data_IF_801597685500
#
_entry.id   IF_801597685500
#
_cell.length_a   1.000
_cell.length_b   1.000
_cell.length_c   1.000
_cell.angle_alpha   90.00
_cell.angle_beta   90.00
_cell.angle_gamma   90.00
#
_symmetry.space_group_name_H-M   'P 1'
#
loop_
_entity.id
_entity.type
_entity.pdbx_description
1 polymer ?
#
# COMPACT_ATOMS: atom_id res chain seq x y z
N UNK A 1 -10.99 -8.10 2.53
CA UNK A 1 -11.24 -6.25 2.92
C UNK A 1 -10.15 -5.54 3.69
N UNK A 2 -10.03 -6.24 4.66
CA UNK A 2 -9.09 -4.93 5.65
C UNK A 2 -7.37 -5.10 4.82
N UNK A 3 -7.06 -6.70 3.94
CA UNK A 3 -6.44 -6.53 3.08
C UNK A 3 -5.80 -4.98 1.97
N UNK A 4 -6.99 -4.91 1.29
CA UNK A 4 -7.37 -4.22 0.27
C UNK A 4 -7.58 -3.00 0.81
N UNK A 5 -8.34 -2.89 1.84
CA UNK A 5 -8.08 -1.63 2.66
C UNK A 5 -6.70 -0.72 2.80
N UNK A 6 -6.21 -1.28 3.49
CA UNK A 6 -5.06 -1.08 3.93
C UNK A 6 -3.68 -0.77 2.64
N UNK A 7 -4.16 -1.52 1.60
CA UNK A 7 -3.56 -1.12 0.12
C UNK A 7 -4.22 0.10 -0.36
N UNK A 8 -5.20 0.19 -0.58
CA UNK A 8 -5.59 1.26 -0.77
C UNK A 8 -5.46 2.77 -0.24
N UNK A 9 -5.53 2.50 1.23
CA UNK A 9 -5.54 3.50 2.16
C UNK A 9 -3.74 4.23 1.76
N UNK A 10 -2.52 2.99 1.95
CA UNK A 10 -1.22 3.37 1.62
C UNK A 10 -1.20 3.85 -0.02
N UNK A 11 -1.41 3.16 -0.71
CA UNK A 11 -1.14 4.00 -2.18
C UNK A 11 -2.11 4.91 -2.60
N UNK A 12 -2.91 4.81 -1.97
CA UNK A 12 -3.99 6.30 -2.38
C UNK A 12 -3.66 7.40 -1.66
N UNK A 13 -2.48 6.82 0.05
CA UNK A 13 -1.86 8.03 0.81
C UNK A 13 -1.20 8.90 0.03
N UNK A 14 -0.19 7.58 -0.59
CA UNK A 14 1.14 8.22 -1.34
C UNK A 14 0.48 9.28 -2.30
N UNK A 15 -0.69 8.80 -3.84
CA UNK A 15 -1.09 9.39 -4.63
C UNK A 15 -1.78 10.73 -3.82
N UNK A 16 -2.32 10.84 -2.67
CA UNK A 16 -3.23 12.22 -1.67
C UNK A 16 -1.66 12.82 -1.45
N UNK A 17 -0.67 12.29 -1.22
CA UNK A 17 0.79 13.57 -0.57
C UNK A 17 1.21 14.28 -2.01
N UNK A 18 1.27 13.47 -2.68
CA UNK A 18 1.83 13.89 -4.35
C UNK A 18 0.62 15.34 -4.64
N UNK A 19 -0.89 14.76 -4.90
CA UNK A 19 -1.84 15.78 -5.20
C UNK A 19 -1.95 17.04 -4.15
N UNK A 20 -1.34 17.06 -3.21
CA UNK A 20 -1.38 17.77 -1.82
C UNK A 20 -0.24 18.74 -1.92
N UNK A 21 1.01 18.25 -2.36
CA UNK A 21 2.44 18.73 -2.39
C UNK A 21 2.02 19.94 -3.99
N UNK A 22 1.36 19.46 -4.69
CA UNK A 22 1.23 20.22 -6.42
C UNK A 22 0.73 21.34 -5.96
N UNK A 23 -0.72 21.29 -5.08
CA UNK A 23 -1.86 21.98 -4.47
C UNK A 23 -0.95 22.80 -3.68
N UNK A 24 -0.39 22.84 -2.36
CA UNK A 24 0.60 23.80 -2.02
C UNK A 24 1.45 24.42 -2.50
N UNK A 25 2.28 23.76 -3.38
CA UNK A 25 3.51 24.52 -4.72
C UNK A 25 2.49 25.75 -4.96
N UNK A 26 1.40 25.31 -6.17
CA UNK A 26 0.76 26.11 -6.63
C UNK A 26 0.30 27.37 -6.16
N UNK A 27 -0.54 26.77 -4.60
CA UNK A 27 -0.74 27.99 -4.07
C UNK A 27 0.18 28.81 -3.09
N UNK A 28 1.34 28.50 -3.09
CA UNK A 28 2.51 29.10 -2.40
C UNK A 28 3.19 30.05 -3.20
N UNK A 29 3.24 29.59 -4.97
CA UNK A 29 3.50 30.67 -6.01
C UNK A 29 2.25 31.37 -6.81
N UNK A 30 0.77 31.50 -5.79
CA UNK A 30 -0.25 32.37 -6.05
C UNK A 30 -0.71 32.17 -7.54
N UNK A 31 -0.33 30.61 -8.09
CA UNK A 31 -1.20 30.22 -9.40
C UNK A 31 -2.44 29.43 -9.47
N UNK A 32 -2.81 29.83 -9.07
CA UNK A 32 -4.35 28.83 -8.42
C UNK A 32 -4.68 28.54 -9.49
N UNK A 33 -5.04 29.71 -10.50
CA UNK A 33 -5.25 29.29 -12.08
C UNK A 33 -4.93 28.10 -12.75
N UNK A 34 -3.72 28.01 -12.92
CA UNK A 34 -3.26 26.25 -13.10
C UNK A 34 -3.90 24.73 -11.89
N UNK A 35 -4.83 25.07 -11.03
CA UNK A 35 -5.24 24.12 -10.45
C UNK A 35 -6.46 23.24 -11.31
N UNK A 36 -6.55 24.00 -11.78
CA UNK A 36 -7.91 23.14 -12.80
C UNK A 36 -6.92 21.76 -13.68
N UNK A 37 -6.29 22.74 -14.31
CA UNK A 37 -4.68 21.46 -15.07
C UNK A 37 -4.16 20.12 -14.11
N UNK A 38 -4.21 20.82 -12.81
CA UNK A 38 -3.82 19.63 -11.99
C UNK A 38 -4.67 18.63 -12.10
N UNK A 39 -6.22 19.16 -11.86
CA UNK A 39 -6.85 18.27 -11.69
C UNK A 39 -7.20 17.55 -12.84
N UNK A 40 -7.15 18.05 -14.18
CA UNK A 40 -7.15 17.23 -15.64
C UNK A 40 -6.03 16.25 -15.56
N UNK A 41 -5.23 15.97 -14.68
CA UNK A 41 -3.90 15.63 -14.83
C UNK A 41 -4.26 14.01 -13.63
N UNK A 42 -4.85 14.50 -12.66
CA UNK A 42 -5.64 13.87 -11.94
C UNK A 42 -6.52 13.00 -12.12
N UNK A 43 -7.82 13.44 -12.97
CA UNK A 43 -8.74 12.81 -13.12
C UNK A 43 -8.53 11.68 -14.27
N UNK A 44 -7.64 12.28 -15.03
CA UNK A 44 -7.20 11.22 -16.34
C UNK A 44 -5.61 9.96 -15.58
N UNK A 45 -5.51 10.07 -14.92
CA UNK A 45 -4.53 9.27 -14.05
C UNK A 45 -5.64 8.20 -13.30
N UNK A 46 -6.42 8.68 -12.88
CA UNK A 46 -7.70 7.78 -11.86
C UNK A 46 -8.25 7.50 -12.76
N UNK A 47 -8.50 7.70 -14.25
CA UNK A 47 -9.33 7.13 -15.89
C UNK A 47 -8.52 5.82 -16.17
N UNK A 48 -7.26 6.29 -16.17
CA UNK A 48 -6.01 5.24 -16.42
C UNK A 48 -5.96 4.19 -15.95
N UNK A 49 -5.95 3.97 -14.21
CA UNK A 49 -6.15 2.97 -13.20
C UNK A 49 -7.38 2.35 -13.50
N UNK A 50 -8.48 3.02 -13.38
CA UNK A 50 -9.97 2.62 -13.47
C UNK A 50 -10.11 1.36 -14.63
N UNK A 51 -9.42 1.95 -15.87
CA UNK A 51 -9.17 1.37 -17.20
C UNK A 51 -8.62 0.15 -17.17
N UNK A 52 -7.70 0.24 -16.71
CA UNK A 52 -7.03 -0.91 -16.12
C UNK A 52 -7.27 -1.85 -15.28
N UNK A 53 -7.80 -1.79 -14.29
CA UNK A 53 -8.77 -2.14 -13.38
C UNK A 53 -10.11 -3.12 -13.94
N UNK A 54 -10.80 -2.22 -15.07
CA UNK A 54 -11.78 -3.04 -15.70
C UNK A 54 -11.12 -4.27 -16.84
N UNK A 55 -10.33 -3.61 -17.43
CA UNK A 55 -9.55 -4.85 -18.22
C UNK A 55 -8.92 -6.46 -17.64
N UNK A 56 -8.38 -5.56 -16.45
CA UNK A 56 -7.66 -6.91 -15.57
C UNK A 56 -8.94 -7.99 -15.43
N UNK A 57 -9.87 -7.33 -14.94
CA UNK A 57 -11.17 -7.98 -14.32
C UNK A 57 -12.24 -8.68 -14.81
N UNK A 58 -12.54 -7.50 -15.89
CA UNK A 58 -13.35 -8.70 -17.12
C UNK A 58 -12.50 -9.42 -18.25
N UNK A 59 -11.05 -9.03 -18.70
CA UNK A 59 -10.34 -10.35 -19.37
C UNK A 59 -10.19 -11.30 -19.27
N UNK A 60 -9.88 -11.50 -17.54
CA UNK A 60 -9.50 -12.96 -17.14
C UNK A 60 -11.01 -13.43 -16.88
N UNK A 61 -11.78 -13.12 -17.17
CA UNK A 61 -13.19 -13.62 -16.64
C UNK A 61 -13.74 -15.09 -17.71
N UNK A 62 -12.71 -15.30 -18.37
CA UNK A 62 -13.12 -16.78 -19.60
C UNK A 62 -11.81 -18.17 -19.09
N UNK A 63 -11.24 -18.19 -17.66
CA UNK A 63 -10.07 -19.37 -17.70
C UNK A 63 -11.16 -20.35 -17.11
N UNK A 64 -10.88 -21.90 -17.56
CA UNK A 64 -11.37 -22.82 -17.30
C UNK A 64 -11.09 -23.06 -15.12
N UNK A 65 -12.35 -23.74 -14.77
CA UNK A 65 -12.68 -23.78 -13.30
C UNK A 65 -11.88 -24.65 -12.85
N UNK A 66 -11.45 -25.64 -13.84
CA UNK A 66 -10.06 -26.96 -12.92
C UNK A 66 -8.86 -26.20 -13.21
N UNK A 67 -8.35 -25.17 -13.39
CA UNK A 67 -7.00 -24.22 -13.22
C UNK A 67 -6.82 -23.17 -12.50
N UNK A 68 -8.66 -22.80 -11.52
CA UNK A 68 -8.25 -21.85 -10.48
C UNK A 68 -7.67 -21.92 -9.08
N UNK A 69 -7.44 -23.17 -8.46
CA UNK A 69 -6.44 -23.24 -7.56
C UNK A 69 -5.06 -22.99 -7.77
N UNK A 70 -4.95 -23.61 -8.58
CA UNK A 70 -3.35 -23.59 -9.64
C UNK A 70 -3.34 -22.20 -9.54
N UNK A 71 -4.02 -21.40 -9.99
CA UNK A 71 -3.45 -19.87 -10.13
C UNK A 71 -3.87 -18.94 -9.24
N UNK A 72 -4.39 -19.35 -8.84
CA UNK A 72 -5.09 -18.50 -7.52
C UNK A 72 -3.93 -18.87 -6.46
N UNK A 73 -3.38 -20.39 -5.96
CA UNK A 73 -2.42 -20.31 -5.76
C UNK A 73 -1.19 -19.49 -5.70
N UNK A 74 -1.04 -19.52 -7.20
CA UNK A 74 0.38 -18.74 -7.49
C UNK A 74 0.45 -17.37 -7.63
N UNK A 75 -0.89 -17.05 -7.95
CA UNK A 75 -1.15 -15.25 -7.62
C UNK A 75 -1.17 -14.75 -6.11
N UNK A 76 -1.45 -15.58 -5.36
CA UNK A 76 -1.45 -15.17 -3.97
C UNK A 76 0.17 -15.16 -4.12
N UNK A 77 0.98 -15.94 -3.92
CA UNK A 77 2.56 -16.07 -3.77
C UNK A 77 3.07 -15.08 -4.54
N UNK A 78 2.29 -14.62 -5.86
CA UNK A 78 3.18 -13.54 -5.97
C UNK A 78 2.72 -11.93 -5.40
N UNK A 79 1.63 -12.22 -5.40
CA UNK A 79 0.68 -10.77 -4.60
C UNK A 79 1.41 -10.83 -3.02
N UNK A 80 1.92 -11.69 -2.66
CA UNK A 80 2.62 -11.54 -1.38
C UNK A 80 4.19 -11.31 -1.74
N UNK A 81 4.65 -11.60 -2.64
CA UNK A 81 6.06 -11.32 -3.00
C UNK A 81 6.40 -9.53 -2.95
N UNK A 82 5.33 -9.53 -4.03
CA UNK A 82 4.82 -7.89 -4.27
C UNK A 82 4.29 -6.72 -3.17
N UNK A 83 3.61 -7.19 -2.49
CA UNK A 83 3.10 -6.59 -1.22
C UNK A 83 4.33 -6.66 -0.40
N UNK A 84 5.53 -7.45 -0.09
CA UNK A 84 6.63 -7.64 0.93
C UNK A 84 7.24 -6.53 0.06
N UNK A 85 7.86 -6.62 -1.21
CA UNK A 85 8.85 -5.49 -1.77
C UNK A 85 8.63 -4.09 -1.44
N UNK A 86 7.17 -4.10 -1.73
CA UNK A 86 6.66 -2.87 -1.71
C UNK A 86 6.38 -2.00 0.07
N UNK A 87 6.06 -3.04 0.71
CA UNK A 87 6.34 -2.70 2.31
C UNK A 87 7.61 -2.48 2.75
N UNK A 88 8.81 -2.87 2.25
CA UNK A 88 9.69 -2.47 2.30
C UNK A 88 10.66 -1.27 1.92
N UNK A 89 10.10 -1.07 0.02
CA UNK A 89 10.49 -0.19 -0.36
C UNK A 89 9.46 0.88 0.00
N UNK A 90 8.65 1.37 0.36
CA UNK A 90 8.54 2.77 1.50
C UNK A 90 8.84 2.68 2.83
N UNK A 91 9.40 1.72 2.93
CA UNK A 91 10.11 2.16 4.63
C UNK A 91 11.23 2.41 4.22
N UNK A 92 11.94 2.35 3.20
CA UNK A 92 13.38 2.93 2.42
C UNK A 92 12.45 5.03 1.86
N UNK A 93 11.47 4.62 1.14
CA UNK A 93 11.07 6.15 0.66
C UNK A 93 10.45 6.74 1.52
N UNK A 94 9.71 6.95 2.37
CA UNK A 94 8.98 7.54 3.38
C UNK A 94 9.68 8.86 3.87
N UNK A 95 11.54 8.73 3.34
CA UNK A 95 12.42 10.10 4.29
C UNK A 95 12.82 10.40 2.77
N UNK A 96 12.39 10.50 2.37
CA UNK A 96 13.15 11.29 0.86
C UNK A 96 12.12 11.86 -0.26
N UNK A 97 10.76 11.45 -0.26
CA UNK A 97 9.54 12.51 -0.79
C UNK A 97 9.46 14.09 -0.07
N UNK A 98 9.88 14.56 0.70
CA UNK A 98 9.80 15.50 1.29
C UNK A 98 11.03 16.49 0.82
N UNK A 99 12.05 15.62 0.66
CA UNK A 99 13.25 16.75 -0.43
C UNK A 99 13.83 16.53 -1.85
N UNK A 100 13.11 15.55 -2.75
CA UNK A 100 13.13 15.39 -3.82
C UNK A 100 12.28 15.98 -4.78
N UNK A 101 10.78 16.06 -4.14
CA UNK A 101 10.01 17.38 -4.75
C UNK A 101 10.12 18.57 -4.89
N UNK A 102 11.15 19.44 -4.00
CA UNK A 102 11.40 20.73 -3.98
C UNK A 102 12.38 20.96 -5.15
N UNK A 103 12.70 20.21 -5.79
CA UNK A 103 14.10 20.57 -6.38
C UNK A 103 13.58 20.25 -8.50
N UNK A 104 12.66 19.52 -8.23
CA UNK A 104 12.15 18.89 -9.69
C UNK A 104 11.58 20.35 -10.27
N UNK A 105 10.65 20.71 -9.36
CA UNK A 105 9.72 21.77 -9.64
C UNK A 105 9.95 22.80 -9.94
N UNK A 106 10.99 23.81 -9.69
CA UNK A 106 11.68 24.87 -9.88
C UNK A 106 12.31 24.86 -11.68
N UNK A 107 12.26 24.39 -11.91
CA UNK A 107 12.81 23.90 -13.38
C UNK A 107 11.41 23.67 -14.34
N UNK A 108 10.09 23.22 -13.99
CA UNK A 108 9.22 22.91 -14.56
C UNK A 108 7.93 23.79 -15.13
N UNK A 109 8.20 24.90 -13.99
CA UNK A 109 7.45 26.00 -14.16
C UNK A 109 7.35 27.03 -15.04
N UNK A 110 8.44 26.97 -16.05
CA UNK A 110 8.44 27.80 -17.27
C UNK A 110 7.75 27.19 -18.49
N UNK A 111 6.49 27.30 -18.47
CA UNK A 111 5.56 27.09 -19.39
C UNK A 111 3.63 26.90 -19.33
N UNK A 112 3.23 26.98 -20.13
CA UNK A 112 1.73 26.75 -20.62
C UNK A 112 1.30 25.96 -19.74
N UNK A 113 1.48 25.69 -18.74
CA UNK A 113 0.90 24.32 -17.93
C UNK A 113 -0.17 23.31 -18.42
N UNK A 114 0.54 22.78 -19.42
CA UNK A 114 0.17 21.56 -20.08
C UNK A 114 1.29 20.56 -19.60
N UNK A 115 2.63 21.09 -19.07
CA UNK A 115 3.61 20.37 -18.34
C UNK A 115 3.25 20.06 -16.65
N UNK A 116 1.93 20.71 -16.16
CA UNK A 116 1.91 20.33 -14.97
C UNK A 116 0.62 18.78 -14.98
N UNK A 117 -0.16 19.36 -16.63
CA UNK A 117 -1.19 17.88 -16.59
C UNK A 117 -0.74 16.82 -16.92
N UNK A 118 0.46 16.59 -17.38
CA UNK A 118 1.38 15.56 -17.16
C UNK A 118 2.39 15.01 -16.43
N UNK A 119 3.05 15.92 -15.64
CA UNK A 119 3.49 15.61 -14.17
C UNK A 119 2.64 15.22 -13.66
N UNK A 120 1.38 15.72 -12.97
CA UNK A 120 0.17 14.90 -12.15
C UNK A 120 0.18 14.07 -12.67
N UNK A 121 -0.57 13.46 -14.16
CA UNK A 121 -0.79 12.28 -15.20
C UNK A 121 0.41 11.45 -14.25
N UNK A 122 1.65 11.63 -14.73
CA UNK A 122 2.63 10.25 -14.39
C UNK A 122 2.61 10.10 -13.11
N UNK A 123 3.01 11.25 -12.06
CA UNK A 123 3.11 10.94 -10.86
C UNK A 123 2.05 10.13 -10.08
N UNK A 124 0.71 10.99 -10.41
CA UNK A 124 -0.66 9.90 -10.08
C UNK A 124 -0.80 8.91 -10.50
N UNK A 125 -0.38 8.27 -11.89
CA UNK A 125 -0.56 7.50 -13.19
C UNK A 125 0.00 6.36 -12.36
N UNK A 126 1.68 6.42 -11.81
CA UNK A 126 2.13 5.55 -11.45
C UNK A 126 1.52 4.42 -10.35
N UNK A 127 1.08 5.93 -9.18
CA UNK A 127 0.64 5.28 -8.39
C UNK A 127 -0.86 4.06 -8.26
N UNK A 128 -1.72 4.91 -9.46
CA UNK A 128 -3.09 3.95 -9.51
C UNK A 128 -2.82 3.26 -10.42
N UNK A 129 -1.91 2.62 -11.28
CA UNK A 129 -1.89 1.72 -11.97
C UNK A 129 -0.86 0.44 -10.54
N UNK A 130 -0.36 0.94 -10.29
CA UNK A 130 0.12 0.34 -8.75
C UNK A 130 -1.15 -0.18 -8.27
N UNK A 131 -1.72 0.73 -7.62
CA UNK A 131 -3.21 0.49 -7.06
C UNK A 131 -3.66 -0.49 -7.46
N UNK A 132 -4.62 -0.30 -8.83
CA UNK A 132 -4.85 -1.09 -9.84
C UNK A 132 -4.54 -3.14 -10.10
N UNK A 133 -3.11 -3.07 -9.60
CA UNK A 133 -2.60 -4.22 -9.83
C UNK A 133 -2.45 -4.68 -8.33
N UNK A 134 -2.02 -4.38 -7.47
CA UNK A 134 -2.25 -5.01 -6.44
C UNK A 134 -3.79 -5.59 -5.72
N UNK A 135 -5.11 -3.89 -5.75
CA UNK A 135 -6.24 -4.74 -5.80
C UNK A 135 -6.53 -5.86 -6.17
N UNK A 136 -6.09 -5.73 -7.58
CA UNK A 136 -6.37 -7.33 -8.86
C UNK A 136 -6.13 -8.23 -8.13
N UNK A 137 -4.85 -8.43 -7.88
CA UNK A 137 -4.36 -9.67 -7.73
C UNK A 137 -4.73 -9.76 -6.05
N UNK A 138 -5.15 -9.07 -5.11
CA UNK A 138 -5.54 -9.40 -4.29
C UNK A 138 -6.83 -9.87 -4.02
N UNK A 139 -8.09 -9.18 -5.12
CA UNK A 139 -9.38 -9.80 -5.15
C UNK A 139 -9.08 -11.37 -5.84
N UNK A 140 -8.07 -11.24 -7.10
CA UNK A 140 -7.66 -12.75 -7.44
C UNK A 140 -7.80 -13.85 -6.01
N UNK A 141 -6.86 -13.38 -5.11
CA UNK A 141 -6.55 -14.40 -4.50
C UNK A 141 -7.84 -14.46 -3.18
N UNK A 142 -9.05 -13.78 -3.04
CA UNK A 142 -9.90 -14.30 -2.25
C UNK A 142 -10.84 -14.74 -3.01
N UNK A 143 -10.91 -15.31 -4.29
CA UNK A 143 -12.19 -16.02 -4.84
C UNK A 143 -13.34 -14.93 -4.66
N UNK A 144 -13.50 -13.87 -3.79
CA UNK A 144 -14.61 -12.72 -3.81
C UNK A 144 -14.28 -11.71 -4.30
N UNK A 145 -15.44 -10.83 -4.76
CA UNK A 145 -14.87 -9.93 -6.12
C UNK A 145 -15.55 -8.42 -5.10
N UNK A 146 -16.56 -8.89 -4.37
CA UNK A 146 -17.53 -7.17 -3.93
C UNK A 146 -17.14 -6.86 -2.72
N UNK A 147 -16.44 -7.42 -1.40
CA UNK A 147 -15.97 -7.43 -0.20
C UNK A 147 -14.51 -6.51 -0.70
N UNK A 148 -13.30 -7.34 -1.23
CA UNK A 148 -11.90 -6.69 -1.47
C UNK A 148 -12.30 -5.42 -2.16
N UNK A 149 -13.37 -5.27 -2.91
CA UNK A 149 -13.43 -3.83 -3.79
C UNK A 149 -13.78 -2.92 -2.60
N UNK A 150 -15.22 -2.94 -2.13
CA UNK A 150 -15.43 -2.46 -0.97
C UNK A 150 -14.11 -1.93 -0.06
N UNK A 151 -13.69 -2.66 0.36
CA UNK A 151 -12.26 -2.53 1.35
C UNK A 151 -11.52 -1.55 0.67
N UNK A 152 -11.09 -1.74 -0.30
CA UNK A 152 -9.74 -0.89 -1.27
C UNK A 152 -10.43 0.50 -1.59
N UNK A 153 -11.96 1.06 -1.88
CA UNK A 153 -12.64 1.92 -2.20
C UNK A 153 -12.23 2.48 -1.06
N UNK A 154 -12.45 2.33 0.52
CA UNK A 154 -12.84 2.84 1.93
C UNK A 154 -11.38 3.16 1.96
N UNK A 155 -10.33 2.89 2.03
CA UNK A 155 -8.90 3.07 1.88
C UNK A 155 -8.68 4.11 1.18
N UNK A 156 -9.09 4.18 0.03
CA UNK A 156 -8.71 5.39 -1.10
C UNK A 156 -9.56 6.74 -0.24
N UNK A 157 -10.94 6.69 0.36
CA UNK A 157 -11.22 7.69 0.43
C UNK A 157 -10.88 8.15 1.55
N UNK A 158 -10.40 7.40 2.77
CA UNK A 158 -9.85 7.79 3.75
C UNK A 158 -8.63 8.41 3.70
N UNK A 159 -7.30 7.85 2.65
CA UNK A 159 -6.34 8.90 2.36
C UNK A 159 -6.71 10.06 1.67
N UNK A 160 -7.45 10.01 0.95
CA UNK A 160 -8.13 11.59 0.59
C UNK A 160 -8.28 12.59 1.25
N UNK A 161 -9.22 11.81 2.10
CA UNK A 161 -9.38 12.30 3.48
C UNK A 161 -8.35 12.93 4.30
N UNK A 162 -7.86 12.20 4.49
CA UNK A 162 -6.13 12.43 5.71
C UNK A 162 -5.13 13.47 4.66
N UNK A 163 -5.00 12.97 3.32
CA UNK A 163 -4.28 14.20 2.27
C UNK A 163 -5.08 15.63 2.60
N UNK A 164 -6.08 15.72 2.14
CA UNK A 164 -7.01 16.84 2.74
C UNK A 164 -6.68 17.71 4.41
N UNK A 165 -6.84 16.88 5.30
CA UNK A 165 -6.23 17.03 6.51
C UNK A 165 -4.96 17.64 6.89
N UNK A 166 -4.12 16.78 6.11
CA UNK A 166 -2.88 17.48 6.04
C UNK A 166 -2.25 18.57 5.27
N UNK A 167 -3.31 19.03 4.11
CA UNK A 167 -3.59 20.47 3.45
C UNK A 167 -3.28 21.38 4.28
N UNK A 168 -4.81 21.67 4.99
CA UNK A 168 -5.46 22.52 5.82
C UNK A 168 -4.78 22.14 7.05
N UNK A 169 -3.33 21.71 7.12
CA UNK A 169 -2.31 21.40 8.21
C UNK A 169 -3.17 21.35 10.44
N UNK A 170 -4.22 20.79 9.69
CA UNK A 170 -5.26 20.39 10.82
C UNK A 170 -4.51 18.80 11.63
N UNK A 171 -3.47 17.72 10.35
CA UNK A 171 -3.12 16.71 11.29
C UNK A 171 -1.56 16.75 11.27
N UNK A 172 -0.93 17.01 12.15
CA UNK A 172 0.49 16.66 11.84
C UNK A 172 1.10 15.26 12.11
N UNK A 173 0.95 14.10 11.70
CA UNK A 173 0.88 12.43 11.32
C UNK A 173 2.41 12.49 11.25
N UNK A 174 3.06 11.61 11.89
CA UNK A 174 4.11 10.86 11.61
C UNK A 174 3.94 10.15 10.89
N UNK A 175 4.40 10.16 9.50
CA UNK A 175 3.97 9.20 8.53
C UNK A 175 4.71 8.32 8.51
N UNK A 176 6.39 8.43 8.84
CA UNK A 176 6.78 6.96 9.20
C UNK A 176 6.43 6.47 10.05
N UNK A 177 5.64 6.98 11.82
CA UNK A 177 4.75 5.90 12.09
C UNK A 177 3.51 5.44 11.57
N UNK A 178 2.87 6.36 10.82
CA UNK A 178 1.98 5.75 10.15
C UNK A 178 2.30 4.29 9.24
N UNK A 179 3.39 4.66 8.37
CA UNK A 179 3.77 3.41 7.54
C UNK A 179 4.78 2.15 8.09
N UNK A 180 5.02 2.20 9.73
CA UNK A 180 5.59 1.30 10.52
C UNK A 180 4.41 0.44 10.60
N UNK A 181 3.43 1.42 10.95
CA UNK A 181 2.15 0.19 11.89
C UNK A 181 0.85 -0.43 10.36
N UNK A 182 0.88 0.84 9.50
CA UNK A 182 0.37 -0.08 8.39
C UNK A 182 0.81 -1.15 7.31
N UNK A 183 2.36 -1.14 7.45
CA UNK A 183 3.09 -2.37 6.87
C UNK A 183 3.70 -3.16 7.75
N UNK A 184 3.23 -3.29 9.11
CA UNK A 184 3.16 -4.28 10.49
C UNK A 184 2.02 -4.71 9.85
N UNK A 185 1.23 -4.12 9.72
CA UNK A 185 -0.35 -5.14 10.07
C UNK A 185 -0.36 -6.20 8.32
N UNK A 186 0.31 -5.30 7.43
CA UNK A 186 -0.19 -5.45 5.90
C UNK A 186 1.30 -6.80 5.57
N UNK A 187 1.82 -6.83 6.69
CA UNK A 187 3.00 -7.93 6.53
C UNK A 187 1.84 -9.64 7.07
N UNK A 188 1.43 -9.30 8.45
CA UNK A 188 0.41 -10.04 9.11
C UNK A 188 -0.41 -10.77 7.81
N UNK A 189 -1.28 -9.80 7.13
CA UNK A 189 -2.53 -10.32 6.37
C UNK A 189 -1.85 -10.88 4.85
N UNK A 190 -0.79 -10.26 4.36
CA UNK A 190 0.47 -11.10 3.62
C UNK A 190 0.08 -12.72 3.96
N UNK A 191 0.81 -12.55 4.64
CA UNK A 191 1.25 -14.03 5.44
C UNK A 191 -0.21 -14.81 5.26
N UNK A 192 -1.11 -14.60 5.77
CA UNK A 192 -2.44 -14.90 5.37
C UNK A 192 -2.82 -15.14 4.15
N UNK A 193 -3.06 -14.41 2.97
CA UNK A 193 -2.63 -14.64 1.68
C UNK A 193 -1.71 -15.94 1.23
N UNK A 194 -0.64 -15.59 1.65
CA UNK A 194 0.79 -16.69 1.16
C UNK A 194 0.50 -18.12 2.18
N UNK A 195 -0.59 -18.24 2.77
CA UNK A 195 -0.71 -19.34 3.77
C UNK A 195 -2.43 -20.27 3.02
N UNK A 196 -2.81 -19.30 2.39
CA UNK A 196 -3.86 -19.33 1.33
C UNK A 196 -3.67 -19.83 0.27
N UNK A 197 -2.32 -19.06 -0.11
CA UNK A 197 -2.08 -19.45 -1.71
C UNK A 197 -1.08 -20.80 -1.48
N UNK A 198 -0.81 -21.10 -0.83
CA UNK A 198 -0.12 -22.54 -0.41
C UNK A 198 -1.32 -23.75 -0.30
N UNK A 199 -2.64 -23.05 0.32
CA UNK A 199 -3.68 -24.13 0.47
C UNK A 199 -4.34 -24.61 -0.58
N UNK A 200 -4.67 -23.30 -1.52
CA UNK A 200 -5.24 -23.25 -2.67
C UNK A 200 -3.98 -24.72 -3.91
N UNK A 201 -2.59 -24.25 -4.22
CA UNK A 201 -1.43 -25.20 -4.66
C UNK A 201 -1.44 -27.09 -4.10
N UNK A 202 -2.00 -27.03 -2.82
CA UNK A 202 -2.50 -28.33 -2.14
C UNK A 202 -3.64 -28.88 -2.80
N UNK A 203 -4.53 -28.12 -3.30
CA UNK A 203 -5.92 -28.52 -3.44
C UNK A 203 -6.05 -28.60 -4.93
N UNK A 204 -4.94 -28.17 -5.71
CA UNK A 204 -4.51 -28.35 -7.25
C UNK A 204 -3.62 -29.66 -7.35
N UNK A 205 -3.37 -30.14 -6.53
CA UNK A 205 -2.12 -31.41 -6.65
C UNK A 205 -1.25 -31.11 -6.53
N UNK A 206 -0.62 -30.06 -6.42
CA UNK A 206 0.58 -29.24 -7.30
C UNK A 206 1.52 -29.65 -5.75
N UNK A 207 1.20 -29.09 -4.49
CA UNK A 207 2.26 -29.22 -2.97
C UNK A 207 1.06 -30.65 -2.14
N UNK A 208 1.91 -31.45 -1.76
CA UNK A 208 1.46 -32.49 -0.71
C UNK A 208 0.68 -31.84 -0.08
N UNK A 209 -0.20 -32.62 0.94
CA UNK A 209 -0.82 -32.67 2.15
C UNK A 209 -2.27 -31.80 2.77
N UNK A 210 -3.01 -32.15 1.70
CA UNK A 210 -3.97 -30.80 1.87
C UNK A 210 -4.87 -31.68 2.60
N UNK A 211 -4.88 -32.95 3.33
CA UNK A 211 -5.44 -33.74 4.17
C UNK A 211 -5.00 -33.75 5.35
N UNK A 212 -3.87 -33.03 5.71
CA UNK A 212 -2.80 -33.49 7.27
C UNK A 212 -3.03 -31.67 7.60
N UNK A 213 -4.17 -31.83 8.23
CA UNK A 213 -4.72 -30.95 9.22
C UNK A 213 -3.84 -30.35 10.25
N UNK A 214 -3.42 -29.29 10.68
CA UNK A 214 -2.84 -29.01 12.06
C UNK A 214 -3.91 -29.25 12.88
N UNK A 215 -4.63 -28.28 12.57
CA UNK A 215 -6.13 -27.96 13.76
C UNK A 215 -7.61 -27.86 12.45
N UNK A 216 -8.53 -28.11 13.14
CA UNK A 216 -9.80 -27.38 12.65
C UNK A 216 -10.47 -27.53 13.84
N UNK A 217 -11.05 -25.66 13.38
CA UNK A 217 -11.78 -24.68 14.22
C UNK A 217 -13.31 -24.84 14.12
N UNK A 218 -13.46 -25.02 12.51
CA UNK A 218 -14.80 -24.93 12.33
C UNK A 218 -15.89 -25.26 13.29
N UNK A 219 -15.33 -26.08 13.66
CA UNK A 219 -16.73 -25.76 14.84
C UNK A 219 -16.95 -24.39 16.04
N UNK A 220 -16.06 -23.88 15.86
CA UNK A 220 -15.46 -22.58 16.88
C UNK A 220 -15.76 -21.54 16.14
N UNK A 221 -15.10 -21.47 14.78
CA UNK A 221 -15.34 -20.60 13.99
C UNK A 221 -15.92 -20.91 12.87
N UNK A 222 -17.24 -20.95 12.27
CA UNK A 222 -17.90 -21.38 11.36
C UNK A 222 -17.64 -20.49 10.40
N UNK A 223 -17.45 -20.69 9.40
CA UNK A 223 -17.17 -19.55 7.70
C UNK A 223 -18.36 -18.59 7.54
N UNK A 224 -19.14 -19.11 7.60
CA UNK A 224 -20.54 -18.63 7.30
C UNK A 224 -20.98 -17.45 8.58
N UNK A 225 -20.17 -18.00 10.37
CA UNK A 225 -20.56 -16.67 10.74
C UNK A 225 -19.56 -15.45 10.68
N UNK A 226 -20.59 -14.37 11.30
CA UNK A 226 -20.23 -13.14 10.94
C UNK A 226 -18.73 -12.72 11.57
N UNK A 227 -18.29 -13.41 12.38
CA UNK A 227 -16.40 -13.19 12.57
C UNK A 227 -15.91 -13.94 11.96
N UNK A 228 -16.73 -15.30 11.15
CA UNK A 228 -14.98 -16.38 10.17
C UNK A 228 -14.79 -15.71 9.29
N UNK A 229 -16.39 -14.81 8.64
CA UNK A 229 -16.27 -14.26 7.43
C UNK A 229 -15.24 -12.49 7.46
N UNK A 230 -15.06 -12.09 8.60
CA UNK A 230 -14.17 -11.27 8.77
C UNK A 230 -13.17 -11.71 8.61
N UNK A 231 -12.95 -12.66 9.73
CA UNK A 231 -11.52 -13.30 9.48
C UNK A 231 -10.48 -13.85 8.51
N UNK A 232 -11.50 -14.43 7.43
CA UNK A 232 -11.17 -14.95 6.83
C UNK A 232 -10.87 -13.30 5.18
N UNK A 233 -11.34 -12.38 5.81
CA UNK A 233 -11.63 -11.15 4.76
C UNK A 233 -10.82 -10.32 5.18
N UNK A 234 -10.26 -10.51 6.51
CA UNK A 234 -9.43 -9.43 6.91
C UNK A 234 -8.02 -10.28 7.00
N UNK A 235 -7.41 -11.47 7.79
CA UNK A 235 -6.72 -12.58 7.48
C UNK A 235 -5.99 -13.31 6.62
N UNK A 236 -7.32 -13.72 5.85
CA UNK A 236 -7.52 -14.84 4.82
C UNK A 236 -7.27 -15.95 5.99
N UNK A 237 -7.96 -15.84 6.72
CA UNK A 237 -7.67 -17.02 8.11
C UNK A 237 -8.67 -18.20 7.59
N UNK A 238 -8.56 -19.51 7.40
CA UNK A 238 -8.94 -20.51 6.92
C UNK A 238 -9.18 -21.38 8.21
N UNK A 239 -10.15 -21.66 9.08
CA UNK A 239 -10.76 -22.91 9.89
C UNK A 239 -10.12 -23.92 10.23
N UNK A 240 -10.31 -24.62 9.49
CA UNK A 240 -9.45 -25.83 8.25
C UNK A 240 -7.80 -25.13 8.21
N UNK A 241 -7.13 -25.68 8.51
CA UNK A 241 -5.51 -25.03 8.62
C UNK A 241 -4.67 -26.43 8.25
N UNK A 242 -3.79 -26.60 7.09
CA UNK A 242 -2.90 -27.68 6.90
C UNK A 242 -1.20 -27.17 7.78
N UNK A 243 -0.87 -28.01 8.55
CA UNK A 243 0.53 -28.15 8.46
C UNK A 243 1.57 -27.19 8.11
N UNK A 244 1.21 -27.52 6.75
CA UNK A 244 2.18 -26.77 5.71
C UNK A 244 1.75 -25.45 5.63
N UNK A 245 0.68 -24.81 5.46
CA UNK A 245 -0.10 -23.74 5.22
C UNK A 245 0.34 -22.97 6.59
N UNK A 246 0.16 -23.36 7.65
CA UNK A 246 0.04 -22.60 9.13
C UNK A 246 2.45 -22.71 9.39
N UNK A 247 2.59 -23.65 9.15
CA UNK A 247 4.44 -23.24 9.30
C UNK A 247 4.64 -22.16 8.31
N UNK A 248 4.13 -22.19 6.67
CA UNK A 248 4.56 -20.94 6.05
C UNK A 248 4.05 -19.85 6.08
N UNK A 249 2.64 -19.58 7.35
CA UNK A 249 2.24 -18.33 7.62
C UNK A 249 3.19 -17.97 9.10
N UNK A 250 3.69 -18.88 9.73
CA UNK A 250 4.48 -18.30 10.69
C UNK A 250 6.22 -18.52 10.32
N UNK A 251 6.72 -19.09 9.64
CA UNK A 251 8.30 -18.85 9.10
C UNK A 251 8.02 -17.38 8.40
N UNK A 252 6.85 -16.82 7.28
CA UNK A 252 7.23 -15.61 6.74
C UNK A 252 6.50 -14.92 8.11
N UNK A 253 5.85 -14.91 8.35
CA UNK A 253 4.98 -13.57 10.02
C UNK A 253 6.70 -13.52 10.41
N UNK A 254 7.11 -14.32 11.15
CA UNK A 254 8.75 -14.27 12.32
C UNK A 254 9.30 -13.52 11.32
N UNK A 255 9.86 -13.93 10.09
CA UNK A 255 10.79 -13.56 9.38
C UNK A 255 10.48 -12.01 8.52
N UNK A 256 9.99 -11.79 8.29
CA UNK A 256 9.77 -10.40 7.57
C UNK A 256 9.37 -9.68 8.33
N UNK A 257 8.12 -9.82 9.46
CA UNK A 257 7.80 -8.55 10.61
C UNK A 257 9.29 -8.60 11.40
N UNK A 258 9.99 -9.68 11.62
CA UNK A 258 11.39 -9.20 12.29
C UNK A 258 11.96 -8.23 11.91
N UNK A 259 12.30 -8.72 10.55
CA UNK A 259 13.29 -8.16 9.68
C UNK A 259 12.85 -6.63 8.99
N UNK A 260 11.04 -6.41 9.49
CA UNK A 260 10.73 -4.76 9.47
C UNK A 260 11.13 -3.99 10.22
N UNK A 261 10.52 -4.89 10.72
CA UNK A 261 10.59 -3.68 12.66
C UNK A 261 11.99 -3.18 12.70
N UNK A 262 12.60 -4.44 12.86
CA UNK A 262 14.26 -3.63 13.15
C UNK A 262 15.04 -2.79 11.87
N UNK A 263 14.70 -3.31 10.79
CA UNK A 263 14.90 -1.90 9.60
C UNK A 263 14.13 -0.81 10.05
N UNK A 264 12.83 -0.89 10.32
CA UNK A 264 12.28 0.23 10.49
C UNK A 264 12.82 1.20 12.25
N UNK A 265 12.92 0.70 12.95
CA UNK A 265 13.89 0.69 14.28
C UNK A 265 14.77 1.57 13.76
N UNK A 266 16.00 0.85 13.04
CA UNK A 266 17.01 1.59 12.44
C UNK A 266 17.26 2.74 11.58
N UNK A 267 15.92 2.62 11.03
CA UNK A 267 15.46 3.82 9.95
C UNK A 267 15.51 5.08 11.24
N UNK A 268 14.80 5.07 12.04
CA UNK A 268 14.50 5.65 13.02
C UNK A 268 16.10 6.21 13.62
N UNK A 269 16.42 5.47 14.28
CA UNK A 269 17.93 5.72 15.46
C UNK A 269 18.76 6.56 14.35
N UNK A 270 18.76 6.62 13.06
CA UNK A 270 20.06 7.39 12.37
C UNK A 270 19.77 8.78 12.60
N UNK A 271 19.99 9.44 13.31
CA UNK A 271 19.42 10.89 13.44
C UNK A 271 20.52 11.40 14.80
N UNK A 272 21.71 11.74 14.63
CA UNK A 272 22.54 12.77 15.66
C UNK A 272 21.74 13.99 15.44
N UNK A 273 21.00 14.41 16.10
CA UNK A 273 20.69 15.93 16.07
C UNK A 273 22.27 16.67 16.53
N UNK A 274 22.47 16.88 15.01
CA UNK A 274 24.16 18.27 15.49
C UNK A 274 23.08 19.27 15.86
N UNK A 275 23.24 19.56 17.21
CA UNK A 275 22.69 21.20 17.33
C UNK A 275 23.46 22.04 16.53
N UNK A 276 22.36 22.99 16.21
CA UNK A 276 23.34 24.03 15.69
C UNK A 276 24.21 24.69 16.71
N UNK A 277 25.77 24.38 16.12
CA UNK A 277 26.76 25.21 16.88
C UNK A 277 26.55 26.45 16.59
N UNK A 278 25.76 27.20 17.24
CA UNK A 278 25.86 28.89 17.81
C UNK A 278 27.61 29.54 18.02
N UNK A 279 27.50 30.12 16.84
CA UNK A 279 29.02 30.29 16.87
C UNK A 279 29.30 31.35 17.87
N UNK A 280 29.93 30.76 19.17
CA UNK A 280 30.23 31.55 20.22
C UNK A 280 31.78 31.89 19.86
N UNK A 281 31.71 33.06 18.82
CA UNK A 281 32.66 33.60 17.88
C UNK A 281 32.47 35.26 18.12
N UNK A 282 30.98 35.52 18.25
CA UNK A 282 30.59 36.63 18.09
C UNK A 282 30.32 37.50 19.48
N UNK A 283 30.54 36.95 20.51
CA UNK A 283 30.63 37.19 21.63
C UNK A 283 31.97 37.93 22.31
N UNK A 284 33.08 37.67 21.73
CA UNK A 284 34.44 38.07 22.14
C UNK A 284 34.80 39.59 21.49
N UNK A 285 34.11 40.12 20.33
CA UNK A 285 33.79 41.39 19.20
C UNK A 285 33.38 42.76 19.85
N UNK A 286 32.51 42.30 21.53
CA UNK A 286 32.07 43.69 21.95
C UNK A 286 32.52 44.14 23.06
N UNK A 287 33.70 43.51 23.56
CA UNK A 287 34.69 43.73 25.34
C UNK A 287 36.01 44.12 24.82
N UNK A 288 36.54 44.73 23.52
CA UNK A 288 37.48 45.20 23.66
C UNK A 288 37.45 47.40 22.55
#
# INVERSE_FOLDING_TARGET
>A
MLANYLIGLREGLEGALIVTILVAYLVKIARRDLLGRLWTGVGLAVLLALTIGAVLTFGTASLPESAEPAIAGTLSIAATGLVTWMVFWMLRTARDLSGHLRGTIDRSLVGTGVGLVLIAFLAVGREGIETALFIWAAVQSTGETTLPLIGAALGILSAVGLGALIYFGMLKINLARFFTWSGAILIVVAAGVLSYGVHDLQESGILPGEHNLAFDVSAAIPPESWYGTLLKGTLNFSPETTWLSLLVWLAYTGTVLTIFLVSSARNRAGRPVVAPRVDAVKMAATAR
#
